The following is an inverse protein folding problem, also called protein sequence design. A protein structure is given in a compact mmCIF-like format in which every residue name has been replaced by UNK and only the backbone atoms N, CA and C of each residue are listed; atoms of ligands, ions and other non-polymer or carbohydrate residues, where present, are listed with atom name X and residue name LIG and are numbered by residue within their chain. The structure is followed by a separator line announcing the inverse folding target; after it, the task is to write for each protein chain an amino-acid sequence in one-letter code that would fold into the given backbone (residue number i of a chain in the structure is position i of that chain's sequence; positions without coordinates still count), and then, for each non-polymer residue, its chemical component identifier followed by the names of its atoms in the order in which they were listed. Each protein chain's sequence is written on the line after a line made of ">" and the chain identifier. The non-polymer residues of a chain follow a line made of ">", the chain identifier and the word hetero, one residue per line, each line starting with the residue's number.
data_IF_139833185446
#
_entry.id   IF_139833185446
#
_cell.length_a   1.000
_cell.length_b   1.000
_cell.length_c   1.000
_cell.angle_alpha   90.00
_cell.angle_beta   90.00
_cell.angle_gamma   90.00
#
_symmetry.space_group_name_H-M   'P 1'
#
loop_
_entity.id
_entity.type
_entity.pdbx_description
1 polymer ?
#
# COMPACT_ATOMS: atom_id res chain seq x y z
N UNK A 1 -24.68 -5.11 19.56
CA UNK A 1 -22.92 -5.24 19.94
C UNK A 1 -22.73 -4.37 21.11
N UNK A 2 -23.22 -3.14 20.70
CA UNK A 2 -22.58 -1.97 21.41
C UNK A 2 -22.76 -2.33 22.58
N UNK A 3 -23.54 -2.77 23.51
CA UNK A 3 -23.99 -3.11 24.58
C UNK A 3 -23.07 -3.71 25.68
N UNK A 4 -22.16 -4.44 24.77
CA UNK A 4 -21.40 -5.61 25.40
C UNK A 4 -19.72 -4.70 25.05
N UNK A 5 -19.71 -3.37 24.32
CA UNK A 5 -18.80 -3.04 24.21
C UNK A 5 -18.17 -2.36 24.78
N UNK A 6 -19.15 -1.32 25.66
CA UNK A 6 -19.05 -0.32 26.45
C UNK A 6 -18.48 -0.86 27.83
N UNK A 7 -18.16 -1.81 28.32
CA UNK A 7 -17.64 -1.95 29.60
C UNK A 7 -16.41 -1.99 28.82
N UNK A 8 -15.84 -2.70 27.78
CA UNK A 8 -14.46 -2.67 27.12
C UNK A 8 -13.88 -1.09 27.17
N UNK A 9 -14.69 -0.10 26.55
CA UNK A 9 -14.16 0.88 26.09
C UNK A 9 -13.97 1.50 27.44
N UNK A 10 -14.38 1.71 28.18
CA UNK A 10 -14.26 2.24 29.43
C UNK A 10 -13.64 1.95 30.37
N UNK A 11 -12.98 0.60 30.31
CA UNK A 11 -11.34 0.12 30.72
C UNK A 11 -10.56 0.63 29.94
N UNK A 12 -10.74 1.20 29.24
CA UNK A 12 -9.22 1.03 28.16
C UNK A 12 -8.86 0.19 27.29
N UNK A 13 -9.54 -0.56 27.12
CA UNK A 13 -8.90 -2.04 26.45
C UNK A 13 -9.05 -2.05 25.10
N UNK A 14 -7.63 -1.82 23.92
CA UNK A 14 -8.19 -2.36 22.98
C UNK A 14 -8.79 -3.46 21.86
N UNK A 15 -8.76 -4.44 23.15
CA UNK A 15 -9.15 -5.57 22.53
C UNK A 15 -10.17 -6.18 23.36
N UNK A 16 -11.22 -6.68 22.24
CA UNK A 16 -12.80 -7.66 23.13
C UNK A 16 -12.64 -8.69 23.16
N UNK A 17 -12.62 -9.18 23.88
CA UNK A 17 -12.75 -11.08 23.99
C UNK A 17 -13.82 -11.09 23.78
N UNK A 18 -15.00 -11.45 23.24
CA UNK A 18 -15.72 -11.89 22.82
C UNK A 18 -16.90 -12.61 23.21
N UNK A 19 -16.24 -13.72 23.46
CA UNK A 19 -16.25 -15.21 24.26
C UNK A 19 -16.29 -15.17 25.01
N UNK A 20 -15.87 -13.88 26.35
CA UNK A 20 -15.37 -13.69 27.62
C UNK A 20 -16.89 -12.28 28.14
N UNK A 21 -16.75 -11.84 26.99
CA UNK A 21 -17.96 -10.47 27.41
C UNK A 21 -19.20 -10.85 27.11
N UNK A 22 -19.70 -12.01 26.07
CA UNK A 22 -21.23 -12.56 25.87
C UNK A 22 -21.66 -13.28 26.54
N UNK A 23 -23.00 -13.00 27.03
CA UNK A 23 -23.46 -14.33 27.48
C UNK A 23 -23.19 -15.94 26.55
N UNK A 24 -22.92 -17.18 27.13
CA UNK A 24 -22.79 -18.07 26.54
C UNK A 24 -23.85 -18.05 24.59
N UNK A 25 -25.11 -18.64 25.11
CA UNK A 25 -25.95 -18.17 24.19
C UNK A 25 -25.78 -17.09 23.27
N UNK A 26 -25.66 -15.95 23.49
CA UNK A 26 -25.74 -14.63 22.23
C UNK A 26 -24.55 -15.09 21.37
N UNK A 27 -23.22 -15.46 22.19
CA UNK A 27 -21.45 -15.87 21.31
C UNK A 27 -22.09 -16.69 20.49
N UNK A 28 -22.59 -17.94 20.62
CA UNK A 28 -22.70 -18.95 19.81
C UNK A 28 -23.51 -18.32 19.13
N UNK A 29 -25.20 -17.88 18.70
CA UNK A 29 -25.55 -17.59 17.98
C UNK A 29 -24.99 -16.27 16.72
N UNK A 30 -24.29 -15.53 17.66
CA UNK A 30 -23.43 -14.77 17.02
C UNK A 30 -22.44 -15.25 15.68
N UNK A 31 -21.86 -15.94 16.47
CA UNK A 31 -20.78 -16.82 15.84
C UNK A 31 -21.31 -17.93 14.71
N UNK A 32 -22.65 -18.59 14.80
CA UNK A 32 -23.46 -19.02 13.61
C UNK A 32 -23.89 -18.28 12.88
N UNK A 33 -23.67 -17.25 13.22
CA UNK A 33 -24.41 -15.78 11.79
C UNK A 33 -23.11 -15.39 10.83
N UNK A 34 -22.41 -15.25 11.81
CA UNK A 34 -21.02 -15.00 10.90
C UNK A 34 -20.06 -16.69 10.18
N UNK A 35 -20.14 -17.58 10.74
CA UNK A 35 -20.20 -18.57 10.20
C UNK A 35 -21.42 -19.15 8.76
N UNK A 36 -22.37 -18.84 9.30
CA UNK A 36 -23.40 -18.73 7.54
C UNK A 36 -23.17 -18.11 6.54
N UNK A 37 -22.61 -16.60 7.11
CA UNK A 37 -22.38 -15.29 6.27
C UNK A 37 -21.40 -15.75 5.51
N UNK A 38 -19.96 -16.43 6.36
CA UNK A 38 -18.53 -16.53 5.45
C UNK A 38 -19.05 -17.54 4.68
N UNK A 39 -19.93 -19.06 4.71
CA UNK A 39 -20.11 -20.08 4.06
C UNK A 39 -21.09 -19.54 2.45
N UNK A 40 -21.89 -18.52 2.73
CA UNK A 40 -22.56 -17.79 1.76
C UNK A 40 -21.73 -17.22 0.52
N UNK A 41 -21.06 -16.38 1.07
CA UNK A 41 -19.86 -15.64 0.40
C UNK A 41 -18.58 -16.42 -0.24
N UNK A 42 -18.48 -17.51 0.50
CA UNK A 42 -17.26 -18.77 0.14
C UNK A 42 -17.77 -19.55 -1.08
N UNK A 43 -19.11 -19.50 -1.32
CA UNK A 43 -19.97 -20.36 -2.41
C UNK A 43 -20.58 -19.05 -3.34
N UNK A 44 -19.80 -18.08 -3.12
CA UNK A 44 -20.22 -17.53 -4.40
C UNK A 44 -19.23 -16.67 -5.74
N UNK A 45 -19.21 -16.87 -6.75
CA UNK A 45 -18.11 -16.50 -7.92
C UNK A 45 -17.39 -15.62 -7.62
N UNK A 46 -17.65 -14.53 -6.81
CA UNK A 46 -16.77 -13.42 -6.56
C UNK A 46 -15.82 -13.79 -5.59
N UNK A 47 -15.98 -14.83 -5.01
CA UNK A 47 -14.98 -15.36 -3.75
C UNK A 47 -13.80 -16.27 -4.52
N UNK A 48 -14.38 -16.93 -5.38
CA UNK A 48 -12.73 -17.42 -6.48
C UNK A 48 -12.23 -16.69 -7.19
N UNK A 49 -12.83 -15.65 -7.58
CA UNK A 49 -12.32 -14.14 -8.06
C UNK A 49 -10.99 -13.37 -7.08
N UNK A 50 -11.64 -13.32 -5.91
CA UNK A 50 -10.79 -12.80 -4.88
C UNK A 50 -9.83 -13.61 -4.05
N UNK A 51 -10.29 -14.91 -3.86
CA UNK A 51 -9.33 -16.09 -3.86
C UNK A 51 -7.97 -15.90 -4.94
N UNK A 52 -8.39 -16.12 -5.81
CA UNK A 52 -7.67 -16.08 -6.82
C UNK A 52 -6.13 -15.11 -7.08
N UNK A 53 -7.08 -13.84 -6.73
CA UNK A 53 -6.23 -12.81 -6.94
C UNK A 53 -5.49 -12.50 -5.48
N UNK A 54 -5.84 -12.54 -4.65
CA UNK A 54 -5.09 -12.47 -3.11
C UNK A 54 -3.96 -13.94 -3.19
N UNK A 55 -4.24 -14.97 -3.61
CA UNK A 55 -3.15 -16.04 -3.35
C UNK A 55 -2.04 -16.11 -4.41
N UNK A 56 -2.93 -15.13 -5.59
CA UNK A 56 -1.36 -14.79 -6.89
C UNK A 56 -0.48 -13.05 -6.35
N UNK A 57 -1.58 -12.52 -5.50
CA UNK A 57 -0.26 -11.36 -4.58
C UNK A 57 0.74 -12.03 -3.35
N UNK A 58 0.25 -12.91 -2.64
CA UNK A 58 0.63 -13.57 -1.99
C UNK A 58 1.87 -14.79 -2.48
N UNK A 59 1.86 -15.26 -3.34
CA UNK A 59 2.43 -16.05 -4.22
C UNK A 59 4.18 -14.66 -4.61
N UNK A 60 3.72 -14.04 -5.33
CA UNK A 60 4.62 -12.86 -5.63
C UNK A 60 4.66 -11.91 -4.88
N UNK A 61 4.56 -11.58 -3.37
CA UNK A 61 5.42 -11.04 -2.55
C UNK A 61 5.66 -11.75 -1.42
N UNK A 62 6.00 -13.46 -1.32
CA UNK A 62 6.74 -14.15 -0.98
C UNK A 62 7.86 -14.86 -1.63
N UNK A 63 7.67 -14.43 -2.90
CA UNK A 63 9.27 -14.54 -3.76
C UNK A 63 9.89 -13.51 -3.80
N UNK A 64 8.95 -12.36 -3.25
CA UNK A 64 10.41 -10.98 -3.54
C UNK A 64 11.59 -11.48 -2.59
N UNK A 65 12.87 -10.97 -3.23
CA UNK A 65 14.11 -10.91 -1.58
C UNK A 65 14.44 -9.82 -1.38
N UNK A 66 15.02 -10.09 -0.52
CA UNK A 66 15.91 -8.32 -0.28
C UNK A 66 16.42 -7.98 -1.17
N UNK A 67 16.75 -6.48 -0.75
CA UNK A 67 17.32 -5.70 -1.64
C UNK A 67 18.98 -5.64 -1.75
N UNK A 68 19.81 -5.20 -2.16
CA UNK A 68 20.63 -5.21 -2.76
C UNK A 68 21.41 -4.07 -2.31
N UNK A 69 22.15 -3.44 -1.58
CA UNK A 69 22.39 -2.27 -1.33
C UNK A 69 24.35 -1.90 -1.47
N UNK A 70 24.32 -0.80 -2.31
CA UNK A 70 25.78 -0.24 -2.07
C UNK A 70 26.34 0.61 -0.81
N UNK A 71 26.86 -0.28 0.00
CA UNK A 71 27.25 -0.01 1.17
C UNK A 71 28.05 1.41 1.34
N UNK A 72 28.83 1.72 0.29
CA UNK A 72 29.14 2.99 0.23
C UNK A 72 28.59 4.09 0.05
N UNK A 73 27.97 4.20 -1.15
CA UNK A 73 26.63 5.04 -1.46
C UNK A 73 25.75 5.26 -0.14
N UNK A 74 25.54 3.80 0.50
CA UNK A 74 24.44 4.37 1.81
C UNK A 74 25.21 4.63 3.07
N UNK A 75 26.38 3.97 3.17
CA UNK A 75 27.40 5.22 4.35
C UNK A 75 27.13 6.69 3.80
N UNK A 76 27.63 6.83 2.97
CA UNK A 76 27.82 8.59 2.01
C UNK A 76 26.32 9.10 2.78
N UNK A 77 25.07 8.53 2.37
CA UNK A 77 24.03 9.36 2.85
C UNK A 77 23.88 9.56 4.08
N UNK A 78 24.13 8.07 4.63
CA UNK A 78 23.70 8.16 6.07
C UNK A 78 24.26 9.11 6.72
N UNK A 79 25.64 9.47 6.05
CA UNK A 79 26.76 10.72 7.62
C UNK A 79 26.07 11.99 6.70
N UNK A 80 25.76 12.20 5.50
CA UNK A 80 25.43 13.52 5.29
C UNK A 80 24.06 14.02 6.32
N UNK A 81 24.32 14.97 7.20
CA UNK A 81 23.52 16.13 7.90
C UNK A 81 22.90 16.33 6.82
N UNK A 82 22.51 16.62 5.80
CA UNK A 82 21.09 17.43 5.41
C UNK A 82 20.47 16.56 4.58
N UNK A 83 20.77 14.70 4.66
CA UNK A 83 19.92 13.74 4.23
C UNK A 83 18.84 13.86 5.12
N UNK A 84 17.49 14.39 4.39
CA UNK A 84 15.81 14.57 4.77
C UNK A 84 15.58 12.98 4.93
N UNK A 85 14.74 12.81 5.96
CA UNK A 85 13.72 11.40 6.33
C UNK A 85 15.18 10.55 6.52
N UNK A 86 16.19 10.87 7.54
CA UNK A 86 17.25 10.01 7.87
C UNK A 86 16.76 7.98 8.67
N UNK A 87 14.89 8.17 9.40
CA UNK A 87 14.46 7.37 9.83
C UNK A 87 14.07 6.52 8.41
N UNK A 88 14.02 6.91 7.15
CA UNK A 88 13.22 6.17 6.16
C UNK A 88 15.22 5.08 5.90
N UNK A 89 15.86 5.94 5.53
CA UNK A 89 17.02 5.39 5.16
C UNK A 89 17.73 4.29 6.03
N UNK A 90 17.44 4.69 7.38
CA UNK A 90 17.71 3.82 8.66
C UNK A 90 17.19 2.18 8.57
N UNK A 91 16.34 2.25 8.03
CA UNK A 91 15.34 1.19 7.60
C UNK A 91 15.81 -0.28 6.35
N UNK A 92 16.92 0.51 5.86
CA UNK A 92 17.69 -0.16 4.64
C UNK A 92 19.49 -0.32 5.53
N UNK A 93 19.14 0.07 6.17
CA UNK A 93 20.75 -0.55 6.94
C UNK A 93 21.10 -2.07 6.19
N UNK A 94 22.14 -2.06 6.06
CA UNK A 94 22.43 -3.32 4.96
C UNK A 94 23.07 -4.37 6.15
N UNK A 95 23.21 -5.64 6.10
CA UNK A 95 23.90 -6.86 6.80
C UNK A 95 24.48 -7.62 5.28
N UNK A 96 25.68 -7.21 5.42
CA UNK A 96 26.61 -8.25 3.73
C UNK A 96 26.05 -7.54 2.65
N UNK A 97 25.99 -6.23 2.84
CA UNK A 97 25.38 -5.79 1.21
C UNK A 97 23.70 -5.95 1.22
N UNK A 98 23.10 -6.85 2.00
CA UNK A 98 22.05 -7.00 1.34
C UNK A 98 20.85 -6.20 2.83
N UNK A 99 19.47 -5.77 2.50
CA UNK A 99 18.35 -5.03 3.21
C UNK A 99 17.63 -6.55 3.97
N UNK A 100 17.33 -6.79 5.51
CA UNK A 100 15.84 -7.41 5.48
C UNK A 100 14.77 -7.35 4.42
N UNK A 101 14.70 -8.39 4.63
CA UNK A 101 13.28 -8.82 3.71
C UNK A 101 12.19 -7.33 3.99
N UNK A 102 11.51 -6.83 2.93
CA UNK A 102 10.41 -6.24 3.24
C UNK A 102 8.99 -7.53 3.81
N UNK A 103 8.18 -7.47 4.46
CA UNK A 103 6.57 -7.78 4.82
C UNK A 103 6.00 -6.72 4.57
N UNK A 104 5.05 -7.35 3.72
CA UNK A 104 3.82 -6.18 2.51
C UNK A 104 2.92 -7.06 3.37
N UNK A 105 1.71 -6.00 3.84
CA UNK A 105 0.44 -5.99 4.31
C UNK A 105 -0.32 -6.06 2.59
N UNK A 106 -0.98 -6.71 2.81
CA UNK A 106 -2.30 -6.93 1.37
C UNK A 106 -3.44 -6.02 2.09
N UNK A 107 -3.98 -5.97 3.02
CA UNK A 107 -5.28 -4.97 3.66
C UNK A 107 -4.90 -4.12 4.84
N UNK A 108 -3.93 -3.80 4.50
CA UNK A 108 -3.61 -2.35 5.42
C UNK A 108 -4.36 -1.21 4.42
N UNK A 109 -4.82 -1.14 4.23
CA UNK A 109 -5.65 0.02 2.99
C UNK A 109 -7.41 -0.26 2.36
N UNK A 110 -8.02 0.31 2.55
CA UNK A 110 -9.04 0.06 1.73
C UNK A 110 -9.16 -0.06 0.77
N UNK A 111 -8.24 0.80 -0.33
CA UNK A 111 -8.04 0.68 -1.21
C UNK A 111 -7.29 -0.25 -2.47
N UNK A 112 -6.82 -1.63 -1.20
CA UNK A 112 -6.28 -2.32 -1.35
C UNK A 112 -4.68 -2.00 -1.81
N UNK A 113 -4.15 -1.17 -2.01
CA UNK A 113 -2.89 -0.50 -2.04
C UNK A 113 -1.70 -1.32 -0.53
N UNK A 114 -0.85 -1.79 -0.98
CA UNK A 114 0.11 -2.82 -0.57
C UNK A 114 0.58 -1.19 0.56
N UNK A 115 0.96 -2.22 2.10
CA UNK A 115 1.72 -1.17 3.07
C UNK A 115 2.59 -2.17 3.59
N UNK A 116 3.86 -1.48 3.77
CA UNK A 116 4.80 -2.12 4.86
C UNK A 116 4.40 -2.18 6.52
N UNK A 117 4.77 -3.80 6.60
CA UNK A 117 4.34 -4.11 8.04
C UNK A 117 5.67 -4.28 8.25
N UNK A 118 7.21 -4.79 7.99
CA UNK A 118 8.19 -4.90 8.73
C UNK A 118 9.46 -4.65 7.37
N UNK A 119 10.24 -4.10 7.58
CA UNK A 119 11.82 -3.99 7.00
C UNK A 119 11.79 -3.04 6.38
N UNK A 120 13.22 -2.69 5.77
CA UNK A 120 12.72 -1.55 4.81
C UNK A 120 11.73 -0.76 3.95
N UNK A 121 11.72 0.44 4.13
CA UNK A 121 10.41 1.34 3.68
C UNK A 121 10.89 2.35 2.42
N UNK A 122 10.47 0.72 1.71
CA UNK A 122 10.44 1.26 0.11
C UNK A 122 9.54 1.66 -0.63
N UNK A 123 8.40 1.34 -0.20
CA UNK A 123 7.34 2.84 -0.58
C UNK A 123 7.67 4.50 -0.25
N UNK A 124 8.26 4.35 0.84
CA UNK A 124 8.62 6.07 1.41
C UNK A 124 10.45 6.69 0.75
N UNK A 125 10.89 5.96 0.22
CA UNK A 125 12.27 6.04 -0.13
C UNK A 125 12.22 6.93 -1.32
N UNK A 126 12.45 7.97 -0.84
CA UNK A 126 12.46 9.19 -2.29
C UNK A 126 13.61 8.63 -3.45
N UNK A 127 13.16 9.82 -4.38
CA UNK A 127 13.91 9.24 -5.59
C UNK A 127 15.30 9.11 -5.68
N UNK A 128 15.70 10.34 -5.01
CA UNK A 128 17.34 10.77 -5.02
C UNK A 128 18.00 9.81 -3.94
N UNK A 129 17.25 8.77 -3.19
CA UNK A 129 17.63 7.79 -2.10
C UNK A 129 18.12 6.59 -2.51
N UNK A 130 17.56 6.38 -4.24
CA UNK A 130 17.59 5.03 -4.68
C UNK A 130 18.74 4.37 -5.07
N UNK A 131 19.54 5.61 -4.95
CA UNK A 131 21.05 5.26 -5.84
C UNK A 131 21.78 4.54 -4.88
N UNK A 132 21.10 4.09 -3.44
CA UNK A 132 21.66 3.22 -2.72
C UNK A 132 21.24 1.32 -2.99
N UNK A 133 20.02 1.63 -3.81
CA UNK A 133 20.15 0.36 -4.49
C UNK A 133 20.47 0.05 -5.80
N UNK A 134 21.24 -1.56 -5.60
CA UNK A 134 21.93 -1.94 -6.24
C UNK A 134 21.48 -3.39 -6.68
N UNK A 135 21.56 -3.30 -8.25
CA UNK A 135 21.53 -5.00 -8.93
C UNK A 135 22.14 -6.17 -8.03
N UNK A 136 22.09 -7.04 -7.63
CA UNK A 136 22.36 -8.90 -7.08
C UNK A 136 23.52 -8.96 -8.49
N UNK A 137 22.89 -8.88 -9.65
CA UNK A 137 23.85 -9.41 -10.68
C UNK A 137 25.47 -8.55 -10.83
N UNK A 138 26.14 -8.39 -11.30
CA UNK A 138 27.51 -7.34 -11.97
C UNK A 138 26.94 -7.25 -13.03
N UNK A 139 27.54 -5.64 -13.06
CA UNK A 139 27.28 -5.02 -14.48
C UNK A 139 25.52 -4.68 -14.57
N UNK A 140 24.67 -5.57 -14.14
CA UNK A 140 22.90 -5.43 -13.74
C UNK A 140 22.76 -3.84 -13.32
N UNK A 141 21.28 -3.69 -13.77
CA UNK A 141 20.99 -2.02 -13.71
C UNK A 141 19.29 -2.63 -12.96
N UNK A 142 18.63 -1.94 -12.19
CA UNK A 142 17.57 -2.14 -11.44
C UNK A 142 16.37 -0.63 -12.37
N UNK A 143 15.65 -1.08 -12.85
CA UNK A 143 14.63 -0.71 -13.32
C UNK A 143 13.16 -0.45 -13.08
N UNK A 144 12.45 0.91 -12.55
CA UNK A 144 11.67 0.99 -12.02
C UNK A 144 10.65 1.41 -13.49
N UNK A 145 9.55 0.72 -13.03
CA UNK A 145 7.96 0.68 -14.23
C UNK A 145 7.28 1.51 -13.44
N UNK A 146 6.59 2.70 -13.92
CA UNK A 146 5.30 3.29 -12.75
C UNK A 146 4.24 3.58 -14.67
N UNK A 147 2.93 3.42 -14.31
CA UNK A 147 1.82 3.82 -14.72
C UNK A 147 1.61 5.56 -14.69
N UNK A 148 1.87 6.17 -15.60
CA UNK A 148 1.32 7.42 -15.94
C UNK A 148 0.14 7.63 -15.72
N UNK A 149 -0.35 8.33 -14.47
CA UNK A 149 -1.64 8.94 -13.96
C UNK A 149 -2.93 7.84 -14.06
N UNK A 150 -2.20 6.55 -13.84
CA UNK A 150 -3.17 5.44 -13.37
C UNK A 150 -4.39 5.66 -13.39
N UNK A 151 -4.99 6.44 -12.42
CA UNK A 151 -6.31 6.26 -11.55
C UNK A 151 -7.60 7.11 -12.50
N UNK A 152 -6.33 8.50 -13.13
CA UNK A 152 -7.79 9.08 -13.91
C UNK A 152 -7.74 8.36 -15.19
N UNK A 153 -6.81 7.70 -15.68
CA UNK A 153 -6.75 6.97 -16.86
C UNK A 153 -7.98 6.09 -16.52
N UNK A 154 -8.07 5.08 -15.61
CA UNK A 154 -8.91 4.88 -15.07
C UNK A 154 -10.31 5.23 -15.22
N UNK A 155 -10.52 5.90 -14.51
CA UNK A 155 -11.75 6.60 -14.19
C UNK A 155 -12.82 7.09 -15.91
N UNK A 156 -11.54 7.85 -16.81
CA UNK A 156 -11.88 8.03 -18.30
C UNK A 156 -12.40 6.99 -19.16
N UNK A 157 -11.66 5.78 -18.62
CA UNK A 157 -12.02 4.58 -19.28
C UNK A 157 -13.63 4.19 -18.88
N UNK A 158 -13.55 3.66 -17.42
CA UNK A 158 -15.05 3.55 -16.75
C UNK A 158 -16.20 4.65 -17.28
N UNK A 159 -15.57 5.48 -18.05
CA UNK A 159 -16.73 6.83 -18.23
C UNK A 159 -17.00 6.64 -19.75
N UNK A 160 -16.52 5.86 -20.38
CA UNK A 160 -16.63 5.70 -22.15
C UNK A 160 -15.77 6.60 -22.79
N UNK A 161 -14.83 7.26 -21.96
CA UNK A 161 -13.56 7.68 -22.69
C UNK A 161 -12.24 7.35 -22.80
N UNK A 162 -11.88 7.97 -23.87
CA UNK A 162 -9.89 7.29 -24.45
C UNK A 162 -9.36 8.01 -23.64
N UNK A 163 -8.57 7.62 -22.92
CA UNK A 163 -7.51 8.64 -22.06
C UNK A 163 -6.36 8.94 -22.99
N UNK A 164 -6.57 10.56 -22.76
CA UNK A 164 -5.25 11.03 -23.06
C UNK A 164 -3.67 11.15 -23.17
N UNK A 165 -2.56 11.32 -23.72
CA UNK A 165 -1.13 11.12 -23.50
C UNK A 165 -1.17 11.75 -22.18
N UNK A 166 -1.39 12.90 -21.74
CA UNK A 166 -1.23 13.23 -20.53
C UNK A 166 -2.23 13.97 -19.85
N UNK A 167 -3.02 13.19 -19.17
CA UNK A 167 -4.54 13.98 -18.77
C UNK A 167 -4.20 15.35 -17.86
N UNK A 168 -3.21 15.29 -17.05
CA UNK A 168 -2.71 16.75 -16.72
C UNK A 168 -2.91 18.18 -16.84
N UNK A 169 -2.23 18.25 -18.25
CA UNK A 169 -1.63 19.04 -19.46
C UNK A 169 -3.02 19.28 -20.14
N UNK A 170 -4.23 17.95 -20.21
CA UNK A 170 -5.65 18.02 -21.02
C UNK A 170 -6.30 19.05 -20.20
N UNK A 171 -6.34 18.79 -18.95
CA UNK A 171 -7.13 19.39 -18.04
C UNK A 171 -6.49 20.97 -17.95
N UNK A 172 -5.45 21.35 -17.57
CA UNK A 172 -4.95 22.45 -17.67
C UNK A 172 -5.79 23.51 -19.06
N UNK A 173 -5.27 22.78 -20.12
CA UNK A 173 -5.89 23.23 -21.38
C UNK A 173 -7.38 23.29 -21.44
N UNK A 174 -7.73 22.82 -20.79
CA UNK A 174 -9.56 22.54 -21.02
C UNK A 174 -10.44 23.08 -20.17
N UNK A 175 -10.00 23.23 -18.56
CA UNK A 175 -11.18 23.24 -17.97
C UNK A 175 -10.21 24.32 -17.09
N UNK A 176 -8.80 24.56 -16.60
CA UNK A 176 -8.24 25.38 -15.84
C UNK A 176 -7.78 26.04 -17.12
N UNK A 177 -7.83 27.74 -16.40
CA UNK A 177 -7.02 29.05 -16.85
C UNK A 177 -5.36 28.52 -17.04
N UNK A 178 -4.98 29.15 -18.47
CA UNK A 178 -3.39 28.83 -18.66
C UNK A 178 -2.50 29.43 -17.58
N UNK A 179 -2.59 29.75 -16.40
CA UNK A 179 -2.01 30.26 -15.17
C UNK A 179 -1.73 29.24 -14.44
N UNK A 180 -2.37 28.18 -14.35
CA UNK A 180 -2.69 26.89 -13.53
C UNK A 180 -1.48 25.92 -14.35
N UNK A 181 -0.53 25.66 -13.13
CA UNK A 181 0.52 24.65 -14.42
C UNK A 181 0.00 22.78 -13.63
N UNK A 182 0.50 22.12 -14.60
CA UNK A 182 0.50 20.61 -14.30
C UNK A 182 -0.18 20.17 -12.75
N UNK A 183 0.94 20.79 -12.23
CA UNK A 183 0.60 20.22 -10.60
C UNK A 183 -0.33 20.55 -9.99
N UNK A 184 -1.13 21.81 -10.19
CA UNK A 184 -2.22 22.04 -10.02
C UNK A 184 -3.72 21.25 -10.26
N UNK A 185 -3.17 20.96 -11.80
CA UNK A 185 -4.65 20.27 -12.56
C UNK A 185 -3.87 18.53 -11.66
N UNK A 186 -2.87 18.36 -11.26
CA UNK A 186 -2.57 16.99 -10.42
C UNK A 186 -3.79 17.04 -8.95
N UNK A 187 -3.43 17.62 -8.22
CA UNK A 187 -4.03 17.70 -7.10
C UNK A 187 -5.47 17.84 -7.24
N UNK A 188 -5.79 18.51 -8.07
CA UNK A 188 -7.60 18.99 -8.12
C UNK A 188 -8.00 17.48 -8.47
N UNK A 189 -7.45 16.81 -9.55
CA UNK A 189 -8.01 15.70 -10.09
C UNK A 189 -7.84 14.45 -8.80
N UNK A 190 -6.50 14.78 -8.19
CA UNK A 190 -6.53 13.30 -7.30
C UNK A 190 -7.84 14.03 -6.00
N UNK A 191 -7.62 15.47 -5.84
CA UNK A 191 -8.76 15.62 -4.56
C UNK A 191 -10.18 15.50 -5.07
N UNK A 192 -10.29 15.51 -6.16
CA UNK A 192 -11.72 14.91 -6.90
C UNK A 192 -11.74 13.55 -6.51
N UNK A 193 -11.11 13.01 -7.12
CA UNK A 193 -11.47 11.61 -7.21
C UNK A 193 -11.41 10.94 -5.79
N UNK A 194 -11.02 11.05 -4.98
CA UNK A 194 -10.94 10.56 -3.76
C UNK A 194 -11.36 11.74 -2.32
N UNK A 195 -11.71 12.28 -2.52
CA UNK A 195 -12.62 13.13 -1.28
C UNK A 195 -11.49 14.05 -0.81
#
# INVERSE_FOLDING_TARGET
>A
EEKYLIPFQRLGLKKVLWSKSMPRKAYKDYFQRIQNAIRLNVASDQYEYFENRITRQQKLISSLQPAHIDEKIFARRYADPTTVNKSVLTSFTPMKGVTRKVGYNLTGTSTGRLTISEGPQILTLKAEMRDILTSRYVGGKIMQFDYVSLEPRVALILSGQDPVKDIYTDLCDKVLDSQHGRQTAKLLTIATLYG
#
